data_IF_435439799298
#
_entry.id   IF_435439799298
#
_cell.length_a   1.000
_cell.length_b   1.000
_cell.length_c   1.000
_cell.angle_alpha   90.00
_cell.angle_beta   90.00
_cell.angle_gamma   90.00
#
_symmetry.space_group_name_H-M   'P 1'
#
loop_
_entity.id
_entity.type
_entity.pdbx_description
1 polymer ?
#
# COMPACT_ATOMS: atom_id res chain seq x y z
N UNK A 1 -9.34 23.19 1.27
CA UNK A 1 -9.64 22.29 0.74
C UNK A 1 -10.52 21.45 0.67
N UNK A 2 -11.43 21.22 -0.09
CA UNK A 2 -13.42 20.75 -0.39
C UNK A 2 -12.91 19.21 -0.60
N UNK A 3 -13.76 17.99 -0.30
CA UNK A 3 -14.23 16.84 -1.36
C UNK A 3 -14.27 17.14 -2.80
N UNK A 4 -13.64 16.51 -3.51
CA UNK A 4 -13.36 16.18 -4.89
C UNK A 4 -12.57 17.18 -5.55
N UNK A 5 -11.86 18.02 -4.87
CA UNK A 5 -10.69 18.65 -5.31
C UNK A 5 -9.91 17.58 -5.92
N UNK A 6 -9.20 18.38 -6.97
CA UNK A 6 -7.91 17.85 -7.56
C UNK A 6 -6.37 18.82 -7.18
N UNK A 7 -5.29 17.92 -6.92
CA UNK A 7 -4.31 18.44 -6.35
C UNK A 7 -2.85 17.66 -6.92
N UNK A 8 -1.72 18.24 -7.15
CA UNK A 8 -0.40 17.39 -7.04
C UNK A 8 0.25 16.40 -5.87
N UNK A 9 0.43 16.22 -5.70
CA UNK A 9 0.88 15.07 -4.65
C UNK A 9 1.91 14.49 -4.62
N UNK A 10 3.09 14.90 -3.89
CA UNK A 10 4.28 14.01 -3.71
C UNK A 10 4.19 12.54 -2.67
N UNK A 11 4.33 11.26 -3.56
CA UNK A 11 4.25 10.18 -2.03
C UNK A 11 5.92 9.90 -1.45
N UNK A 12 6.11 10.37 -0.28
CA UNK A 12 7.31 10.52 0.47
C UNK A 12 7.15 9.57 1.26
N UNK A 13 6.34 8.74 1.99
CA UNK A 13 6.10 7.63 2.78
C UNK A 13 4.90 6.69 2.28
N UNK A 14 5.15 5.14 3.19
CA UNK A 14 4.07 4.58 2.84
C UNK A 14 3.48 4.09 4.32
N UNK A 15 2.27 4.02 3.97
CA UNK A 15 1.43 3.69 5.51
C UNK A 15 1.35 2.31 5.95
N UNK A 16 0.72 1.75 7.15
CA UNK A 16 1.12 0.48 7.33
C UNK A 16 0.15 -0.50 6.52
N UNK A 17 -0.73 -0.18 5.65
CA UNK A 17 -1.55 -0.95 4.65
C UNK A 17 -1.16 -0.98 3.26
N UNK A 18 0.15 0.18 3.34
CA UNK A 18 0.53 -0.08 1.76
C UNK A 18 0.28 0.66 1.19
N UNK A 19 -0.92 2.00 1.54
CA UNK A 19 -1.09 3.10 0.70
C UNK A 19 0.11 4.23 1.07
N UNK A 20 0.05 5.05 0.16
CA UNK A 20 0.89 6.38 -0.05
C UNK A 20 1.07 7.06 0.28
N UNK A 21 1.68 7.96 1.56
CA UNK A 21 1.59 8.92 2.00
C UNK A 21 2.16 10.14 1.50
N UNK A 22 1.23 11.47 1.54
CA UNK A 22 2.08 12.58 1.02
C UNK A 22 1.51 13.43 1.73
N UNK A 23 2.01 14.74 1.87
CA UNK A 23 2.04 16.49 2.59
C UNK A 23 1.19 17.44 1.62
N UNK A 24 0.24 17.85 2.27
CA UNK A 24 -0.48 18.64 0.59
C UNK A 24 -1.08 19.97 1.87
N UNK A 25 -0.96 20.87 1.76
CA UNK A 25 -1.59 22.48 2.11
C UNK A 25 -1.88 21.89 4.07
N UNK A 26 -0.41 21.38 4.44
CA UNK A 26 -0.56 21.51 6.27
C UNK A 26 -0.95 19.72 6.50
N UNK A 27 -1.96 19.20 5.38
CA UNK A 27 -2.49 17.99 5.44
C UNK A 27 -2.09 16.57 5.20
N UNK A 28 -2.25 15.49 6.17
CA UNK A 28 -1.58 14.42 5.22
C UNK A 28 -2.63 13.39 4.54
N UNK A 29 -1.73 12.98 3.37
CA UNK A 29 -2.63 12.33 2.60
C UNK A 29 -2.73 10.73 2.10
N UNK A 30 -3.66 9.79 2.33
CA UNK A 30 -3.49 8.66 2.41
C UNK A 30 -3.98 8.20 1.24
N UNK A 31 -3.50 7.70 0.13
CA UNK A 31 -3.76 7.39 -0.94
C UNK A 31 -3.38 5.75 -1.77
N UNK A 32 -4.45 4.93 -1.80
CA UNK A 32 -4.55 4.06 -2.79
C UNK A 32 -3.66 3.66 -3.91
N UNK A 33 -2.99 2.77 -4.12
CA UNK A 33 -2.46 2.75 -5.42
C UNK A 33 -1.32 2.92 -5.70
N UNK A 34 -1.15 4.29 -4.55
CA UNK A 34 0.67 5.42 -5.07
C UNK A 34 1.27 4.62 -3.85
N UNK A 35 2.25 4.51 -4.58
CA UNK A 35 3.59 4.12 -3.77
C UNK A 35 4.83 5.46 -3.54
N UNK A 36 5.48 5.27 -2.81
CA UNK A 36 6.81 5.98 -2.17
C UNK A 36 7.51 6.74 -3.82
N UNK A 37 7.98 7.82 -3.79
CA UNK A 37 8.52 8.32 -5.22
C UNK A 37 7.69 8.88 -6.43
N UNK A 38 6.17 8.45 -6.18
CA UNK A 38 5.52 9.01 -7.19
C UNK A 38 4.93 10.15 -6.98
N UNK A 39 4.54 10.90 -8.19
CA UNK A 39 4.49 12.38 -8.14
C UNK A 39 3.10 11.95 -8.94
N UNK A 40 2.03 12.61 -8.42
CA UNK A 40 0.60 12.20 -8.84
C UNK A 40 -0.50 13.18 -8.90
N UNK A 41 -1.20 13.04 -9.74
CA UNK A 41 -2.41 14.22 -9.65
C UNK A 41 -3.31 13.42 -8.73
N UNK A 42 -4.22 13.49 -7.38
CA UNK A 42 -5.21 13.30 -6.57
C UNK A 42 -6.51 14.20 -6.55
N UNK A 43 -6.80 13.18 -6.18
CA UNK A 43 -8.69 13.66 -6.05
C UNK A 43 -8.85 13.04 -4.66
N UNK A 44 -9.12 14.34 -3.14
CA UNK A 44 -9.82 14.37 -2.22
C UNK A 44 -11.48 13.83 -2.30
N UNK A 45 -11.39 12.32 -1.52
CA UNK A 45 -12.45 11.94 -1.35
C UNK A 45 -12.95 11.90 -0.16
N UNK A 46 -12.61 12.14 1.44
CA UNK A 46 -12.38 12.05 2.47
C UNK A 46 -11.78 13.33 3.10
N UNK A 47 -12.27 14.15 3.59
CA UNK A 47 -11.29 14.84 4.74
C UNK A 47 -11.54 14.76 6.11
N UNK A 48 -10.55 15.19 7.31
CA UNK A 48 -10.77 14.86 8.70
C UNK A 48 -10.36 16.46 8.77
N UNK A 49 -9.69 16.75 10.16
CA UNK A 49 -9.43 18.00 10.78
C UNK A 49 -7.74 17.96 10.63
N UNK A 50 -6.96 17.23 10.44
CA UNK A 50 -5.34 16.63 10.16
C UNK A 50 -4.79 16.16 8.95
N UNK A 51 -5.85 14.94 8.69
CA UNK A 51 -5.89 14.13 7.39
C UNK A 51 -6.71 13.35 6.43
N UNK A 52 -6.14 13.58 5.23
CA UNK A 52 -7.30 13.53 4.26
C UNK A 52 -7.00 12.11 3.66
N UNK A 53 -7.89 11.26 2.72
CA UNK A 53 -7.90 10.43 2.00
C UNK A 53 -8.49 11.19 0.44
N UNK A 54 -6.99 10.39 -0.60
CA UNK A 54 -7.07 10.96 -1.84
C UNK A 54 -7.06 9.69 -2.68
N UNK A 55 -7.72 9.62 -3.75
CA UNK A 55 -7.46 8.58 -5.13
C UNK A 55 -6.69 9.24 -5.83
N UNK A 56 -5.74 8.06 -6.73
CA UNK A 56 -4.92 8.65 -8.21
C UNK A 56 -5.66 8.73 -8.93
N UNK A 57 -5.66 9.60 -9.36
CA UNK A 57 -6.44 10.22 -10.95
C UNK A 57 -5.53 9.88 -12.21
N UNK A 58 -4.21 10.13 -11.93
CA UNK A 58 -3.12 10.16 -13.05
C UNK A 58 -1.77 10.12 -11.99
N UNK A 59 -1.05 8.84 -12.52
CA UNK A 59 0.51 9.12 -11.85
C UNK A 59 1.44 10.23 -13.18
N UNK A 60 1.49 11.16 -12.51
CA UNK A 60 2.86 12.07 -13.97
C UNK A 60 3.92 11.69 -13.92
N UNK A 61 4.42 11.47 -12.81
CA UNK A 61 5.95 10.80 -12.53
C UNK A 61 5.93 9.21 -11.82
N UNK A 62 6.11 8.20 -12.33
CA UNK A 62 5.78 6.94 -11.61
C UNK A 62 7.46 7.03 -10.81
N UNK A 63 7.19 6.04 -9.54
CA UNK A 63 8.57 6.19 -8.79
C UNK A 63 9.25 5.04 -9.49
N UNK A 64 10.66 5.28 -9.34
CA UNK A 64 11.94 4.19 -9.45
C UNK A 64 11.85 2.78 -9.03
N UNK A 65 10.92 3.02 -7.90
CA UNK A 65 10.92 1.83 -7.08
C UNK A 65 9.62 0.67 -7.70
N UNK A 66 8.87 1.39 -8.81
CA UNK A 66 7.90 0.47 -9.44
C UNK A 66 8.08 -0.36 -10.42
N UNK A 67 7.39 -1.58 -10.10
CA UNK A 67 7.63 -2.40 -11.47
C UNK A 67 6.37 -2.66 -11.58
N UNK A 68 5.96 -3.81 -13.14
CA UNK A 68 4.65 -4.25 -13.34
C UNK A 68 4.30 -5.40 -12.62
N UNK A 69 3.38 -5.63 -12.06
CA UNK A 69 2.71 -6.06 -11.01
C UNK A 69 2.59 -7.71 -12.03
N UNK A 70 3.05 -8.98 -11.58
CA UNK A 70 2.60 -10.22 -12.20
C UNK A 70 1.52 -10.30 -12.45
N UNK A 71 0.20 -9.98 -11.13
CA UNK A 71 -0.86 -10.61 -11.69
C UNK A 71 -1.91 -9.55 -12.23
N UNK A 72 -2.42 -9.67 -13.33
CA UNK A 72 -3.91 -8.64 -13.66
C UNK A 72 -4.52 -8.32 -13.63
N UNK A 73 -4.72 -8.94 -11.67
CA UNK A 73 -5.72 -9.24 -11.44
C UNK A 73 -5.62 -7.56 -10.29
N UNK A 74 -3.78 -7.26 -9.98
CA UNK A 74 -3.66 -6.26 -8.77
C UNK A 74 -4.49 -5.35 -8.83
N UNK A 75 -4.88 -4.51 -9.22
CA UNK A 75 -5.44 -3.34 -9.03
C UNK A 75 -7.63 -3.77 -8.99
N UNK A 76 -7.67 -4.95 -9.10
CA UNK A 76 -8.94 -4.90 -9.02
C UNK A 76 -9.74 -6.04 -7.99
N UNK A 77 -8.62 -6.98 -7.72
CA UNK A 77 -8.53 -8.06 -6.55
C UNK A 77 -8.39 -7.11 -5.09
N UNK A 78 -7.65 -6.22 -4.70
CA UNK A 78 -7.55 -6.22 -3.38
C UNK A 78 -6.46 -6.67 -2.54
N UNK A 79 -6.51 -7.62 -3.06
CA UNK A 79 -5.55 -9.02 -2.55
C UNK A 79 -4.18 -8.74 -1.95
N UNK A 80 -2.88 -7.77 -2.75
CA UNK A 80 -1.99 -7.15 -2.93
C UNK A 80 -1.98 -6.16 -2.74
N UNK A 81 -1.27 -5.43 -1.93
CA UNK A 81 -1.49 -4.14 -1.62
C UNK A 81 -0.14 -3.02 -2.63
N UNK A 82 1.53 -3.92 -1.76
CA UNK A 82 2.36 -3.94 -2.80
C UNK A 82 3.44 -4.34 -3.48
N UNK A 83 2.41 -4.95 -4.36
CA UNK A 83 3.01 -6.02 -5.41
C UNK A 83 3.73 -4.91 -6.67
N UNK A 84 3.24 -3.35 -6.96
CA UNK A 84 3.88 -2.98 -7.83
C UNK A 84 5.05 -2.14 -7.20
N UNK A 85 5.55 -2.45 -6.10
CA UNK A 85 6.91 -2.05 -5.61
C UNK A 85 7.74 -2.85 -5.43
N UNK A 86 8.54 -2.27 -5.96
CA UNK A 86 10.19 -3.47 -6.12
C UNK A 86 10.41 -4.40 -4.83
N UNK A 87 11.29 -5.60 -5.25
CA UNK A 87 10.69 -6.50 -3.94
C UNK A 87 11.88 -6.15 -2.57
N UNK A 88 13.12 -5.53 -3.58
CA UNK A 88 13.89 -4.61 -2.35
C UNK A 88 13.31 -4.03 -1.50
N UNK A 89 12.18 -2.74 -2.38
CA UNK A 89 11.89 -2.34 -1.52
C UNK A 89 10.67 -2.31 -0.81
N UNK A 90 9.92 -3.11 -1.08
CA UNK A 90 8.91 -4.25 -0.58
C UNK A 90 9.40 -4.84 1.32
N UNK A 91 10.79 -5.01 1.15
CA UNK A 91 11.93 -5.38 2.02
C UNK A 91 12.12 -4.57 2.77
N UNK A 92 12.27 -3.95 2.34
CA UNK A 92 12.97 -2.03 3.29
C UNK A 92 11.67 -1.53 3.95
N UNK A 93 10.57 -1.62 3.04
CA UNK A 93 9.15 -1.59 4.10
C UNK A 93 8.67 -1.88 4.80
N UNK A 94 8.80 -3.45 4.86
CA UNK A 94 8.41 -4.26 5.80
C UNK A 94 9.45 -4.12 7.07
N UNK A 95 10.85 -4.20 6.81
CA UNK A 95 11.63 -3.60 7.76
C UNK A 95 11.42 -2.38 8.58
N UNK A 96 11.20 -1.25 7.94
CA UNK A 96 10.76 0.08 8.21
C UNK A 96 9.71 -0.08 9.10
N UNK A 97 7.80 -0.96 8.47
CA UNK A 97 7.60 -0.69 9.58
C UNK A 97 7.87 -1.44 10.75
N UNK A 98 8.48 -2.57 11.08
CA UNK A 98 8.38 -3.41 12.27
C UNK A 98 9.52 -1.82 13.17
N UNK A 99 10.37 -1.88 12.84
CA UNK A 99 11.20 -0.56 13.15
C UNK A 99 10.41 0.33 14.11
N UNK A 100 9.51 0.85 13.02
CA UNK A 100 8.86 2.16 13.38
C UNK A 100 7.69 1.99 14.52
N UNK A 101 7.27 0.74 14.59
CA UNK A 101 6.27 0.24 15.58
C UNK A 101 7.08 -0.55 17.01
N UNK A 102 8.42 -0.98 16.89
CA UNK A 102 9.04 -1.23 18.03
C UNK A 102 9.08 -0.13 18.67
N UNK A 103 9.97 1.45 17.67
CA UNK A 103 10.22 2.14 18.53
C UNK A 103 9.11 3.12 19.14
N UNK A 104 7.87 3.48 18.28
CA UNK A 104 6.40 4.22 18.73
C UNK A 104 5.74 3.69 19.61
N UNK A 105 5.56 2.50 19.66
CA UNK A 105 4.82 1.59 20.20
C UNK A 105 5.59 0.99 21.49
N UNK A 106 6.47 0.09 21.08
CA UNK A 106 7.40 -1.16 22.09
C UNK A 106 8.29 -0.27 23.09
N UNK A 107 8.26 1.28 22.45
CA UNK A 107 9.19 2.17 23.42
C UNK A 107 11.08 1.95 23.20
N UNK A 108 11.29 1.63 22.15
CA UNK A 108 12.77 0.35 22.01
C UNK A 108 13.49 2.05 21.52
N UNK A 109 14.68 2.40 22.37
CA UNK A 109 15.49 3.13 21.24
C UNK A 109 16.20 2.77 20.14
N UNK A 110 16.60 4.03 19.36
CA UNK A 110 16.55 3.66 17.91
C UNK A 110 18.08 2.91 17.94
N UNK A 111 19.11 2.93 18.90
CA UNK A 111 20.28 3.03 19.25
C UNK A 111 20.54 1.07 19.90
N UNK A 112 19.21 1.04 20.45
CA UNK A 112 18.84 -0.76 20.66
C UNK A 112 18.70 -1.21 19.80
N UNK A 113 17.59 -1.07 18.73
CA UNK A 113 17.27 -1.34 17.09
C UNK A 113 18.36 -1.36 16.22
N UNK A 114 19.38 -0.29 16.28
CA UNK A 114 20.44 -0.93 15.60
C UNK A 114 21.36 -1.94 15.60
N UNK A 115 21.35 -2.29 16.76
CA UNK A 115 22.49 -3.35 17.83
C UNK A 115 21.17 -4.66 17.80
N UNK A 116 20.48 -4.85 17.16
CA UNK A 116 19.84 -5.79 17.44
C UNK A 116 18.74 -6.25 16.37
N UNK A 117 18.45 -5.22 15.60
CA UNK A 117 17.78 -5.79 14.38
C UNK A 117 18.86 -6.42 13.19
N UNK A 118 18.10 -7.50 12.90
CA UNK A 118 19.07 -7.66 11.36
C UNK A 118 17.96 -7.54 10.51
N UNK A 119 18.80 -7.51 9.12
CA UNK A 119 17.86 -6.82 7.85
C UNK A 119 17.05 -8.58 7.60
N UNK A 120 15.53 -7.59 6.90
CA UNK A 120 15.14 -8.51 6.60
C UNK A 120 15.24 -9.85 5.87
N UNK A 121 15.04 -11.22 6.01
CA UNK A 121 15.44 -12.20 5.03
C UNK A 121 14.43 -12.14 3.99
N UNK A 122 14.77 -12.23 2.59
CA UNK A 122 13.90 -12.33 1.58
C UNK A 122 13.90 -13.91 1.07
N UNK A 123 12.78 -13.99 0.46
CA UNK A 123 12.24 -15.14 -0.34
C UNK A 123 13.44 -15.04 -1.65
N UNK A 124 13.85 -15.87 -2.04
CA UNK A 124 14.38 -16.59 -3.68
C UNK A 124 13.23 -15.79 -4.44
N UNK A 125 11.99 -16.47 -4.40
CA UNK A 125 10.69 -16.43 -5.27
C UNK A 125 9.70 -16.06 -4.46
N UNK A 126 9.99 -14.73 -4.10
CA UNK A 126 8.56 -13.93 -3.70
C UNK A 126 6.95 -14.44 -3.91
N UNK A 127 7.16 -15.10 -5.26
CA UNK A 127 5.90 -15.64 -5.46
C UNK A 127 5.28 -16.49 -5.04
N UNK A 128 4.42 -17.45 -5.65
CA UNK A 128 3.74 -18.51 -5.27
C UNK A 128 3.96 -19.71 -3.73
N UNK A 129 4.08 -18.70 -2.81
CA UNK A 129 4.52 -19.46 -1.30
C UNK A 129 3.84 -19.54 -0.97
N UNK A 130 2.44 -18.85 -1.18
CA UNK A 130 0.90 -19.23 0.00
C UNK A 130 0.83 -20.54 -0.68
N UNK A 131 0.37 -21.09 0.81
CA UNK A 131 -0.36 -22.53 1.11
C UNK A 131 -1.94 -22.60 1.06
N UNK A 132 -2.30 -21.22 1.93
CA UNK A 132 -3.28 -20.89 2.35
C UNK A 132 -4.14 -19.86 1.70
N UNK A 133 -5.47 -20.04 0.91
CA UNK A 133 -6.39 -18.75 0.74
C UNK A 133 -7.72 -18.77 1.12
N UNK A 134 -7.61 -17.25 1.58
CA UNK A 134 -9.48 -16.97 2.70
C UNK A 134 -10.05 -16.20 1.53
N UNK A 135 -11.26 -16.68 1.12
CA UNK A 135 -12.32 -16.15 0.04
C UNK A 135 -13.31 -15.92 1.03
N UNK A 136 -13.77 -14.53 0.96
CA UNK A 136 -14.57 -13.76 1.61
C UNK A 136 -15.89 -14.45 0.53
N UNK A 137 -17.08 -15.03 0.89
CA UNK A 137 -18.29 -15.09 0.21
C UNK A 137 -19.16 -14.30 0.45
N UNK A 138 -19.89 -13.79 -0.44
CA UNK A 138 -21.01 -12.80 -0.21
C UNK A 138 -22.46 -12.98 -1.33
N UNK A 139 -23.58 -12.43 -0.93
CA UNK A 139 -24.70 -12.32 -1.64
C UNK A 139 -24.87 -10.91 -2.24
N UNK A 140 -24.83 -11.32 -3.68
CA UNK A 140 -25.33 -9.83 -4.11
C UNK A 140 -26.73 -9.43 -3.86
N UNK A 141 -27.27 -8.01 -4.55
CA UNK A 141 -29.08 -7.84 -4.01
C UNK A 141 -29.47 -8.81 -5.27
N UNK A 142 -29.07 -9.63 -6.54
CA UNK A 142 -30.15 -10.46 -7.35
C UNK A 142 -29.70 -11.87 -7.37
N UNK A 143 -28.42 -12.50 -6.81
CA UNK A 143 -27.55 -13.71 -6.71
C UNK A 143 -26.31 -13.33 -6.25
N UNK A 144 -25.99 -14.82 -5.90
CA UNK A 144 -24.85 -15.27 -5.57
C UNK A 144 -23.65 -15.13 -5.93
N UNK A 145 -22.37 -14.20 -5.53
CA UNK A 145 -21.49 -14.25 -6.58
C UNK A 145 -20.27 -14.15 -5.05
N UNK A 146 -19.14 -14.47 -6.19
CA UNK A 146 -17.56 -14.25 -5.43
C UNK A 146 -17.17 -12.71 -5.26
N UNK A 147 -16.44 -12.18 -4.37
CA UNK A 147 -15.89 -11.07 -4.36
C UNK A 147 -15.23 -10.93 -5.04
N UNK A 148 -14.15 -9.21 -5.25
CA UNK A 148 -13.06 -9.02 -6.13
C UNK A 148 -11.78 -10.11 -5.90
N UNK A 149 -12.03 -10.58 -5.18
CA UNK A 149 -10.46 -11.04 -4.81
C UNK A 149 -10.90 -12.72 -4.61
N UNK A 150 -12.28 -13.05 -4.55
CA UNK A 150 -12.54 -14.61 -4.65
C UNK A 150 -12.68 -15.03 -6.23
N UNK A 151 -12.72 -14.09 -6.98
CA UNK A 151 -12.37 -14.29 -8.90
C UNK A 151 -10.94 -15.06 -8.45
N UNK A 152 -9.75 -14.88 -7.82
CA UNK A 152 -8.41 -16.07 -7.74
C UNK A 152 -9.01 -17.41 -7.77
N UNK A 153 -10.23 -17.75 -7.53
CA UNK A 153 -10.66 -19.23 -7.30
C UNK A 153 -10.70 -19.15 -9.03
N UNK A 154 -11.16 -18.88 -9.70
CA UNK A 154 -11.26 -19.27 -11.41
C UNK A 154 -9.49 -19.78 -11.54
N UNK A 155 -8.65 -19.69 -10.47
CA UNK A 155 -7.35 -19.65 -10.81
C UNK A 155 -6.87 -20.97 -10.66
N UNK A 156 -7.76 -21.80 -10.40
CA UNK A 156 -7.40 -23.28 -10.12
C UNK A 156 -7.56 -24.39 -11.10
#
# INVERSE_FOLDING_TARGET
MKKNDIFELEITDMGTDGEGIGHYDGMTFFVKDALIGDVITARAIKLKKNYGYARVEEIKTPSTFRVEPQCELHKRCGGCQIQALSYEKQLEFKNNKVRNNLMRIGGFSEAKLDSKMQPPVGADNPYRYRNKAQFPVGYAVSYTHLRAHETSAHLV
#
